data_IF_404529413155
#
_entry.id   IF_404529413155
#
_cell.length_a   1.000
_cell.length_b   1.000
_cell.length_c   1.000
_cell.angle_alpha   90.00
_cell.angle_beta   90.00
_cell.angle_gamma   90.00
#
_symmetry.space_group_name_H-M   'P 1'
#
loop_
_entity.id
_entity.type
_entity.pdbx_description
1 polymer ?
#
# COMPACT_ATOMS: atom_id res chain seq x y z
N UNK A 1 16.63 4.85 -1.87
CA UNK A 1 16.38 5.54 -2.93
C UNK A 1 16.53 7.22 -2.00
N UNK A 2 16.28 7.76 -2.84
CA UNK A 2 15.55 9.41 -2.22
C UNK A 2 13.88 9.30 -1.69
N UNK A 3 14.10 9.84 -0.42
CA UNK A 3 12.71 10.08 0.04
C UNK A 3 11.95 10.28 -0.60
N UNK A 4 11.56 11.09 -1.32
CA UNK A 4 10.36 11.43 -1.93
C UNK A 4 10.29 10.46 -3.51
N UNK A 5 10.86 9.72 -4.02
CA UNK A 5 10.93 8.53 -5.06
C UNK A 5 10.48 7.71 -4.02
N UNK A 6 10.42 7.32 -2.66
CA UNK A 6 9.84 6.14 -1.90
C UNK A 6 8.51 6.50 -1.83
N UNK A 7 7.82 8.08 -1.54
CA UNK A 7 7.05 8.27 -0.82
C UNK A 7 6.15 8.29 -2.27
N UNK A 8 6.63 8.47 -3.36
CA UNK A 8 6.06 8.52 -4.69
C UNK A 8 5.53 7.33 -5.07
N UNK A 9 6.56 6.72 -4.96
CA UNK A 9 6.72 4.78 -5.51
C UNK A 9 5.28 4.35 -4.64
N UNK A 10 5.16 4.87 -2.85
CA UNK A 10 4.28 4.41 -2.20
C UNK A 10 3.10 4.82 -2.78
N UNK A 11 2.94 5.85 -2.31
CA UNK A 11 1.36 6.67 -3.32
C UNK A 11 0.98 5.73 -4.76
N UNK A 12 1.84 5.78 -5.89
CA UNK A 12 1.56 5.38 -6.66
C UNK A 12 0.66 3.38 -6.56
N UNK A 13 2.19 2.97 -5.84
CA UNK A 13 1.47 1.32 -5.75
C UNK A 13 0.30 1.11 -4.48
N UNK A 14 0.19 2.16 -3.94
CA UNK A 14 -1.22 2.01 -2.96
C UNK A 14 -2.57 2.63 -3.42
N UNK A 15 -2.82 3.21 -4.53
CA UNK A 15 -3.42 3.52 -5.61
C UNK A 15 -3.66 2.90 -6.32
N UNK A 16 -2.86 2.02 -7.10
CA UNK A 16 -3.18 0.99 -8.06
C UNK A 16 -3.72 0.00 -7.40
N UNK A 17 -3.68 -0.41 -5.71
CA UNK A 17 -3.83 -1.56 -5.28
C UNK A 17 -5.30 -1.32 -4.97
N UNK A 18 -5.83 -0.06 -4.65
CA UNK A 18 -7.03 0.18 -4.15
C UNK A 18 -8.23 0.27 -5.43
N UNK A 19 -7.66 0.62 -6.53
CA UNK A 19 -8.30 0.76 -7.90
C UNK A 19 -8.50 -0.45 -8.41
N UNK A 20 -7.03 -1.58 -8.15
CA UNK A 20 -7.49 -2.83 -9.06
C UNK A 20 -8.05 -3.89 -7.77
N UNK A 21 -7.75 -3.18 -6.88
CA UNK A 21 -8.19 -5.24 -5.89
C UNK A 21 -9.96 -5.18 -5.78
N UNK A 22 -10.43 -5.87 -5.68
CA UNK A 22 -11.73 -6.52 -5.18
C UNK A 22 -11.77 -5.99 -3.07
N UNK A 23 -12.70 -5.27 -3.37
CA UNK A 23 -13.50 -4.81 -2.09
C UNK A 23 -12.60 -6.00 -0.92
N UNK A 24 -13.50 -7.18 -0.72
CA UNK A 24 -12.44 -8.66 -0.23
C UNK A 24 -11.37 -8.44 0.08
N UNK A 25 -10.75 -7.98 -0.74
CA UNK A 25 -8.98 -8.10 -0.74
C UNK A 25 -8.16 -6.86 -0.31
N UNK A 26 -9.19 -5.52 -0.38
CA UNK A 26 -8.33 -4.37 0.50
C UNK A 26 -8.72 -4.53 2.07
N UNK A 27 -9.79 -5.37 2.40
CA UNK A 27 -10.55 -6.00 3.63
C UNK A 27 -9.52 -6.93 4.48
N UNK A 28 -8.79 -7.63 3.82
CA UNK A 28 -8.14 -8.77 4.08
C UNK A 28 -6.54 -8.01 4.12
N UNK A 29 -6.47 -7.00 3.54
CA UNK A 29 -4.92 -6.05 3.75
C UNK A 29 -5.53 -5.50 4.84
N UNK A 30 -6.11 -4.50 5.18
CA UNK A 30 -6.93 -3.84 6.27
C UNK A 30 -6.31 -4.53 7.35
N UNK A 31 -7.06 -6.00 7.76
CA UNK A 31 -7.41 -6.97 8.61
C UNK A 31 -5.52 -7.64 8.84
N UNK A 32 -5.07 -7.81 7.97
CA UNK A 32 -3.62 -8.25 8.12
C UNK A 32 -2.58 -7.15 8.78
N UNK A 33 -2.82 -5.91 8.22
CA UNK A 33 -2.29 -5.41 9.04
C UNK A 33 -3.24 -4.31 9.57
N UNK A 34 -3.77 -4.83 11.06
CA UNK A 34 -4.75 -3.88 11.95
C UNK A 34 -4.34 -2.96 12.98
N UNK A 35 -2.70 -2.70 12.91
CA UNK A 35 -1.83 -1.95 13.76
C UNK A 35 -1.85 -0.71 13.08
N UNK A 36 -2.47 -0.92 11.42
CA UNK A 36 -2.64 0.59 11.00
C UNK A 36 -4.00 1.51 10.79
N UNK A 37 -4.11 2.26 11.60
CA UNK A 37 -5.66 3.44 11.76
C UNK A 37 -5.31 3.29 9.85
N UNK A 38 -6.62 2.73 9.42
CA UNK A 38 -7.78 2.69 8.05
C UNK A 38 -8.79 3.99 8.01
N UNK A 39 -8.16 4.89 8.42
CA UNK A 39 -9.71 6.25 8.25
C UNK A 39 -9.98 7.10 6.82
N UNK A 40 -9.09 6.87 6.33
CA UNK A 40 -9.55 7.10 4.06
C UNK A 40 -8.87 6.44 2.74
N UNK A 41 -8.61 5.40 3.27
CA UNK A 41 -8.16 4.30 2.44
C UNK A 41 -6.86 3.87 2.70
N UNK A 42 -6.23 2.74 1.72
CA UNK A 42 -5.21 2.56 1.71
C UNK A 42 -3.70 3.60 1.18
N UNK A 43 -3.79 4.36 0.35
CA UNK A 43 -3.08 5.19 -0.05
C UNK A 43 -3.03 6.28 1.17
N UNK A 44 -3.81 6.90 1.32
CA UNK A 44 -3.64 8.35 2.41
C UNK A 44 -3.30 7.70 3.71
N UNK A 45 -3.75 6.47 4.27
CA UNK A 45 -3.17 5.66 5.44
C UNK A 45 -1.89 5.62 5.58
N UNK A 46 -1.20 4.72 4.60
CA UNK A 46 0.19 4.46 4.35
C UNK A 46 0.49 5.55 4.52
N UNK A 47 0.60 6.54 3.72
CA UNK A 47 1.31 7.90 3.08
C UNK A 47 1.66 8.50 4.57
N UNK A 48 0.11 8.78 5.58
CA UNK A 48 0.41 9.17 6.86
C UNK A 48 1.02 8.13 8.23
N UNK A 49 1.33 7.21 7.84
CA UNK A 49 1.96 6.19 8.81
C UNK A 49 3.42 5.86 8.32
N UNK A 50 3.72 5.97 6.93
CA UNK A 50 5.03 5.57 6.49
C UNK A 50 6.06 6.89 7.32
N UNK A 51 6.68 7.29 8.09
CA UNK A 51 6.99 8.61 8.75
C UNK A 51 8.51 8.44 7.84
N UNK A 52 9.03 7.57 7.65
CA UNK A 52 10.46 7.32 7.46
C UNK A 52 10.69 6.31 6.20
N UNK A 53 12.03 6.51 5.60
CA UNK A 53 12.42 5.45 4.20
C UNK A 53 12.32 4.24 4.61
N UNK A 54 12.47 3.77 5.66
CA UNK A 54 12.90 2.01 6.36
C UNK A 54 10.77 2.01 6.12
N UNK A 55 10.24 2.67 6.67
CA UNK A 55 8.68 2.42 6.96
C UNK A 55 8.24 2.27 5.55
N UNK A 56 8.70 3.01 4.57
CA UNK A 56 7.99 3.47 3.15
C UNK A 56 8.83 2.19 2.50
N UNK A 57 9.99 1.54 2.48
CA UNK A 57 10.31 0.70 1.96
C UNK A 57 9.38 -0.64 2.00
N UNK A 58 9.32 -0.92 3.78
CA UNK A 58 8.40 -2.02 4.53
C UNK A 58 7.07 -1.99 3.28
N UNK A 59 6.14 -0.93 3.45
CA UNK A 59 4.94 -0.79 2.91
C UNK A 59 4.85 -0.86 1.15
N UNK A 60 5.95 -0.48 0.34
CA UNK A 60 5.92 -1.15 -0.64
C UNK A 60 6.21 -2.65 -0.56
N UNK A 61 7.18 -3.18 -0.66
CA UNK A 61 6.73 -4.96 -0.14
C UNK A 61 6.10 -5.21 0.32
N UNK A 62 5.18 -5.22 0.91
CA UNK A 62 4.50 -5.65 1.47
C UNK A 62 3.08 -5.36 0.57
N UNK A 63 2.77 -3.98 -0.03
CA UNK A 63 1.48 -4.11 -0.96
C UNK A 63 2.07 -4.69 -2.31
N UNK A 64 3.03 -5.39 -2.66
CA UNK A 64 3.70 -6.25 -4.10
C UNK A 64 3.45 -7.50 -3.86
N UNK A 65 3.99 -7.75 -2.60
CA UNK A 65 3.66 -8.88 -2.03
C UNK A 65 2.51 -9.38 -1.54
N UNK A 66 1.73 -8.79 -1.36
CA UNK A 66 0.18 -8.97 -1.37
C UNK A 66 -0.46 -9.03 -2.60
N UNK A 67 -0.61 -8.08 -3.74
CA UNK A 67 -0.58 -7.82 -5.04
C UNK A 67 -0.24 -8.93 -6.24
N UNK A 68 0.94 -9.22 -5.47
CA UNK A 68 1.18 -10.72 -6.39
C UNK A 68 0.33 -12.04 -5.65
N UNK A 69 0.50 -11.97 -4.62
CA UNK A 69 -0.35 -13.19 -3.51
C UNK A 69 -1.80 -13.24 -4.47
N UNK A 70 -2.71 -12.29 -4.43
CA UNK A 70 -3.84 -12.07 -4.74
C UNK A 70 -3.91 -11.83 -6.21
N UNK A 71 -3.11 -12.13 -6.92
CA UNK A 71 -2.99 -12.43 -8.60
C UNK A 71 -3.27 -11.00 -8.96
N UNK A 72 -3.19 -9.67 -8.53
CA UNK A 72 -3.92 -8.15 -8.55
C UNK A 72 -2.97 -7.38 -9.64
N UNK A 73 -3.25 -7.56 -10.62
CA UNK A 73 -2.93 -6.80 -11.80
C UNK A 73 -2.52 -5.24 -11.87
N UNK A 74 -1.40 -4.70 -12.64
CA UNK A 74 -1.48 -3.65 -12.71
C UNK A 74 -2.02 -3.08 -13.96
N UNK A 75 -2.83 -2.39 -14.34
CA UNK A 75 -3.86 -1.93 -15.63
C UNK A 75 -3.26 -0.54 -15.18
N UNK A 76 -2.00 -0.23 -15.95
CA UNK A 76 -2.00 1.14 -16.13
C UNK A 76 -2.70 1.64 -17.35
#
# INVERSE_FOLDING_TARGET
MKSETLKHTLQILARVFENSAEKSHIEEFMAKYSGVPWYSGVERSLLTYARNNITMERWIENLINFMKEKNIAYNV
#
